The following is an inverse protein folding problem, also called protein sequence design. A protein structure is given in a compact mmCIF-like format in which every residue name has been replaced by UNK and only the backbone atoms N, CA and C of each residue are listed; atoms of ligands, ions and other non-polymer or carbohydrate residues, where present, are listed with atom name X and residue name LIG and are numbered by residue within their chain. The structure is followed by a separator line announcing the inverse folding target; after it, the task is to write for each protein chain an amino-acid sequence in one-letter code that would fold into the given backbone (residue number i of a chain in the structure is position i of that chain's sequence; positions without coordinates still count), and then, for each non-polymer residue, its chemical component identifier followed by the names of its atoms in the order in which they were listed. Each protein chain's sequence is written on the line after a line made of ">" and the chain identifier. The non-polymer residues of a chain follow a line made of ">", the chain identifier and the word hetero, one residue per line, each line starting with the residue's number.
data_IF_663441452892
#
_entry.id   IF_663441452892
#
_cell.length_a   1.000
_cell.length_b   1.000
_cell.length_c   1.000
_cell.angle_alpha   90.00
_cell.angle_beta   90.00
_cell.angle_gamma   90.00
#
_symmetry.space_group_name_H-M   'P 1'
#
loop_
_entity.id
_entity.type
_entity.pdbx_description
1 polymer ?
#
# COMPACT_ATOMS: atom_id res chain seq x y z
N UNK A 1 -9.61 -11.94 1.79
CA UNK A 1 -9.25 -10.64 2.87
C UNK A 1 -7.47 -10.15 1.76
N UNK A 2 -7.69 -9.02 1.77
CA UNK A 2 -6.59 -8.12 1.49
C UNK A 2 -5.85 -7.80 2.78
N UNK A 3 -4.18 -8.30 2.22
CA UNK A 3 -3.15 -8.78 3.35
C UNK A 3 -2.08 -7.19 2.75
N UNK A 4 -2.09 -6.09 4.06
CA UNK A 4 -0.96 -5.00 3.90
C UNK A 4 0.27 -5.24 5.09
N UNK A 5 0.92 -5.64 4.02
CA UNK A 5 2.56 -5.21 5.46
C UNK A 5 3.45 -4.17 5.08
N UNK A 6 3.39 -3.21 5.84
CA UNK A 6 4.08 -2.06 6.07
C UNK A 6 5.34 -2.39 6.80
N UNK A 7 6.77 -1.85 6.05
CA UNK A 7 7.65 -2.58 6.91
C UNK A 7 8.52 -0.54 7.03
N UNK A 8 9.17 -0.43 7.97
CA UNK A 8 9.48 0.87 8.12
C UNK A 8 11.18 0.75 8.75
N UNK A 9 12.21 1.65 8.60
CA UNK A 9 13.11 1.53 9.07
C UNK A 9 13.10 1.88 10.76
N UNK A 10 14.67 1.88 11.36
CA UNK A 10 14.62 2.40 12.33
C UNK A 10 14.38 3.45 12.89
N UNK A 11 14.30 4.94 11.94
CA UNK A 11 14.03 6.06 11.83
C UNK A 11 12.58 5.77 12.10
N UNK A 12 12.02 4.98 11.93
CA UNK A 12 9.83 5.14 11.62
C UNK A 12 9.79 5.14 10.24
N UNK A 13 10.41 5.47 9.23
CA UNK A 13 10.50 5.59 8.28
C UNK A 13 9.79 4.66 7.05
N UNK A 14 8.58 4.74 6.66
CA UNK A 14 8.04 3.73 5.97
C UNK A 14 8.90 3.44 3.98
N UNK A 15 9.18 2.12 4.40
CA UNK A 15 10.42 2.12 3.43
C UNK A 15 9.74 1.29 2.16
N UNK A 16 8.75 0.50 2.33
CA UNK A 16 8.39 -0.39 1.56
C UNK A 16 6.74 -1.29 2.48
N UNK A 17 6.14 -1.14 1.09
CA UNK A 17 4.45 -1.53 1.12
C UNK A 17 4.19 -2.83 0.39
N UNK A 18 3.84 -3.91 0.89
CA UNK A 18 3.15 -4.99 -0.02
C UNK A 18 2.12 -5.54 -0.04
N UNK A 19 0.71 -5.34 -0.80
CA UNK A 19 -0.53 -5.79 -0.71
C UNK A 19 -0.48 -7.03 -1.11
N UNK A 20 -1.40 -8.17 -0.91
CA UNK A 20 -1.78 -8.97 -1.46
C UNK A 20 -2.82 -9.54 -1.31
N UNK A 21 -3.40 -10.45 -2.10
CA UNK A 21 -4.93 -11.01 -2.31
C UNK A 21 -6.24 -10.22 -2.44
N UNK A 22 -5.82 -8.66 -3.61
CA UNK A 22 -6.90 -7.74 -4.25
C UNK A 22 -7.26 -8.57 -5.81
N UNK A 23 -6.86 -9.29 -6.26
CA UNK A 23 -7.29 -10.37 -7.35
C UNK A 23 -8.29 -11.17 -7.17
N UNK A 24 -8.93 -11.65 -7.79
CA UNK A 24 -10.11 -12.43 -7.47
C UNK A 24 -11.40 -11.81 -7.82
N UNK A 25 -12.45 -11.80 -8.65
CA UNK A 25 -13.94 -11.61 -8.05
C UNK A 25 -14.24 -12.83 -6.80
N UNK A 26 -14.52 -12.21 -5.72
CA UNK A 26 -15.70 -12.66 -4.60
C UNK A 26 -16.94 -11.86 -3.62
N UNK A 27 -17.10 -12.93 -3.45
CA UNK A 27 -18.43 -12.48 -2.45
C UNK A 27 -18.85 -10.59 -2.50
N UNK A 28 -19.93 -10.58 -3.05
CA UNK A 28 -20.46 -8.80 -2.87
C UNK A 28 -20.04 -7.91 -1.43
N UNK A 29 -19.62 -7.30 -2.44
CA UNK A 29 -18.80 -6.50 -1.21
C UNK A 29 -17.18 -6.10 -0.72
N UNK A 30 -16.64 -7.63 -1.04
CA UNK A 30 -15.03 -7.54 -0.71
C UNK A 30 -14.66 -7.04 -2.31
N UNK A 31 -15.00 -6.71 -3.20
CA UNK A 31 -15.02 -6.15 -4.28
C UNK A 31 -14.55 -4.67 -4.60
N UNK A 32 -15.37 -4.15 -3.35
CA UNK A 32 -15.68 -2.80 -2.88
C UNK A 32 -14.34 -2.49 -2.21
N UNK A 33 -14.00 -3.43 -1.42
CA UNK A 33 -12.36 -3.06 -0.91
C UNK A 33 -11.13 -3.31 -1.55
N UNK A 34 -11.30 -4.11 -2.49
CA UNK A 34 -10.02 -4.60 -3.02
C UNK A 34 -10.19 -3.57 -4.18
N UNK A 35 -11.16 -2.78 -4.84
CA UNK A 35 -11.11 -1.33 -5.74
C UNK A 35 -10.44 -0.23 -5.28
N UNK A 36 -10.77 -0.37 -3.75
CA UNK A 36 -10.88 1.14 -2.75
C UNK A 36 -9.18 0.84 -2.12
N UNK A 37 -8.57 -0.28 -1.97
CA UNK A 37 -7.31 -0.32 -1.74
C UNK A 37 -6.43 -0.29 -2.87
N UNK A 38 -6.41 -0.79 -4.14
CA UNK A 38 -5.59 -0.61 -5.11
C UNK A 38 -5.57 0.46 -5.83
N UNK A 39 -7.11 1.25 -5.67
CA UNK A 39 -6.74 2.89 -5.97
C UNK A 39 -6.15 3.75 -5.25
N UNK A 40 -5.79 3.06 -4.12
CA UNK A 40 -5.05 4.10 -2.92
C UNK A 40 -3.61 3.45 -3.14
N UNK A 41 -3.30 2.41 -3.82
CA UNK A 41 -1.32 2.07 -3.93
C UNK A 41 -1.16 2.67 -5.26
N UNK A 42 -2.02 2.36 -5.90
CA UNK A 42 -1.84 2.61 -7.55
C UNK A 42 -1.86 4.55 -7.34
N UNK A 43 -2.47 4.94 -7.29
CA UNK A 43 -2.07 6.57 -6.85
C UNK A 43 -0.97 6.71 -6.13
N UNK A 44 -0.71 5.94 -5.06
CA UNK A 44 0.90 6.68 -4.10
C UNK A 44 1.51 6.03 -5.45
N UNK A 45 2.06 5.12 -5.50
CA UNK A 45 3.02 5.11 -6.84
C UNK A 45 3.54 5.63 -7.68
N UNK A 46 2.05 6.24 -8.30
CA UNK A 46 2.04 7.51 -9.74
C UNK A 46 2.61 8.65 -9.45
N UNK A 47 1.84 9.07 -7.51
CA UNK A 47 1.93 10.22 -7.00
C UNK A 47 3.86 10.64 -6.52
N UNK A 48 4.66 9.23 -5.99
CA UNK A 48 5.86 9.41 -6.19
C UNK A 48 6.35 9.54 -7.35
N UNK A 49 6.53 8.42 -8.55
CA UNK A 49 6.77 8.98 -9.73
C UNK A 49 6.49 10.31 -10.64
N UNK A 50 5.04 10.56 -10.49
CA UNK A 50 5.15 12.21 -11.15
C UNK A 50 5.47 13.04 -10.53
N UNK A 51 5.45 13.22 -9.03
CA UNK A 51 5.76 14.48 -8.11
C UNK A 51 6.84 14.71 -7.28
N UNK A 52 7.59 13.39 -7.10
CA UNK A 52 9.26 13.63 -6.21
C UNK A 52 10.09 12.71 -7.55
N UNK A 53 11.39 13.14 -6.87
CA UNK A 53 12.90 12.63 -7.84
C UNK A 53 13.05 11.68 -6.85
N UNK A 54 12.44 10.65 -5.67
CA UNK A 54 13.07 9.65 -5.24
C UNK A 54 12.70 8.28 -6.20
N UNK A 55 13.74 7.47 -5.73
CA UNK A 55 13.79 6.28 -6.88
C UNK A 55 13.46 5.56 -5.64
N UNK A 56 12.66 4.38 -6.66
CA UNK A 56 11.79 3.40 -5.89
C UNK A 56 11.92 2.02 -7.35
N UNK A 57 11.13 0.88 -6.36
CA UNK A 57 11.26 -0.38 -7.20
C UNK A 57 9.69 -0.93 -7.21
N UNK A 58 9.12 -1.20 -7.98
CA UNK A 58 7.95 -1.76 -7.89
C UNK A 58 7.10 -2.50 -8.97
N UNK A 59 6.02 -3.35 -8.91
CA UNK A 59 5.61 -4.54 -9.27
C UNK A 59 3.97 -4.26 -9.14
N UNK A 60 3.68 -5.10 -10.11
CA UNK A 60 1.98 -5.11 -9.97
C UNK A 60 1.63 -6.87 -11.00
N UNK A 61 1.67 -8.23 -9.95
CA UNK A 61 1.21 -9.18 -10.32
C UNK A 61 -0.32 -9.31 -10.54
N UNK A 62 -0.88 -8.86 -11.70
CA UNK A 62 -2.34 -8.83 -11.74
C UNK A 62 -2.62 -10.24 -11.55
N UNK A 63 -2.37 -11.61 -11.96
CA UNK A 63 -3.33 -12.92 -11.78
C UNK A 63 -2.93 -12.94 -10.33
N UNK A 64 -2.20 -12.85 -9.75
CA UNK A 64 -2.15 -12.88 -8.19
C UNK A 64 -2.90 -11.72 -6.84
N UNK A 65 -2.91 -10.96 -7.60
CA UNK A 65 -3.37 -9.47 -6.74
C UNK A 65 -2.36 -8.86 -5.97
N UNK A 66 -0.77 -8.97 -6.39
CA UNK A 66 0.28 -8.64 -5.56
C UNK A 66 1.16 -7.35 -5.98
N UNK A 67 0.73 -6.42 -5.09
CA UNK A 67 1.80 -5.01 -5.60
C UNK A 67 2.84 -5.16 -4.39
N UNK A 68 3.96 -4.67 -4.72
CA UNK A 68 4.98 -3.92 -4.05
C UNK A 68 5.05 -2.52 -4.52
N UNK A 69 6.02 -2.02 -3.54
CA UNK A 69 6.34 -0.66 -3.86
C UNK A 69 7.61 -0.47 -2.33
N UNK A 70 8.76 -0.20 -3.10
CA UNK A 70 9.84 0.01 -2.04
C UNK A 70 11.03 1.15 -2.55
N UNK A 71 11.21 2.59 -1.75
CA UNK A 71 11.89 3.11 -2.27
C UNK A 71 13.53 2.44 -2.20
N UNK A 72 14.62 2.61 -2.94
CA UNK A 72 15.61 2.28 -3.37
C UNK A 72 16.47 3.37 -3.30
N UNK A 73 16.87 4.50 -2.84
CA UNK A 73 17.74 5.73 -1.54
C UNK A 73 17.40 6.18 -0.52
N UNK A 74 17.71 7.61 -0.48
CA UNK A 74 16.74 8.20 0.78
C UNK A 74 15.09 8.79 0.00
N UNK A 75 14.68 9.09 0.96
CA UNK A 75 13.60 9.30 1.03
C UNK A 75 13.18 11.29 1.43
N UNK A 76 12.51 11.49 0.22
CA UNK A 76 12.29 13.33 0.56
C UNK A 76 11.13 13.09 1.29
N UNK A 77 10.80 14.59 1.95
CA UNK A 77 9.57 14.73 3.00
C UNK A 77 8.27 14.48 1.94
N UNK A 78 8.28 14.58 0.66
CA UNK A 78 6.74 14.68 0.11
C UNK A 78 7.11 13.08 -0.59
N UNK A 79 7.52 12.54 -0.48
CA UNK A 79 7.18 11.18 -0.69
C UNK A 79 6.93 10.30 0.68
N UNK A 80 7.76 10.51 1.83
CA UNK A 80 6.84 10.33 3.14
C UNK A 80 5.71 10.46 3.69
N UNK A 81 5.30 12.05 2.97
CA UNK A 81 3.82 12.50 3.54
C UNK A 81 2.75 11.31 2.46
N UNK A 82 3.23 11.05 1.32
CA UNK A 82 2.49 10.78 0.15
C UNK A 82 2.27 8.90 0.99
N UNK A 83 3.17 8.74 1.46
CA UNK A 83 3.20 7.17 1.92
C UNK A 83 2.34 7.42 3.21
N UNK A 84 2.74 8.20 4.10
CA UNK A 84 1.83 8.51 5.61
C UNK A 84 0.36 8.38 4.87
N UNK A 85 -0.03 9.38 3.97
CA UNK A 85 -1.57 9.07 3.15
C UNK A 85 -1.98 7.91 2.90
N UNK A 86 -1.17 7.39 1.98
CA UNK A 86 -1.47 5.82 1.76
C UNK A 86 -1.36 5.27 2.98
N UNK A 87 -0.84 4.82 3.91
CA UNK A 87 -1.09 4.32 5.24
C UNK A 87 -2.63 4.77 6.24
N UNK A 88 -2.47 6.17 6.48
CA UNK A 88 -3.81 6.74 6.74
C UNK A 88 -4.93 5.97 5.87
N UNK A 89 -4.96 6.27 4.87
CA UNK A 89 -6.45 5.53 4.00
C UNK A 89 -6.74 4.52 3.82
N UNK A 90 -5.55 3.30 3.72
CA UNK A 90 -5.80 1.94 4.42
C UNK A 90 -6.57 1.67 5.69
N UNK A 91 -5.46 2.64 6.75
CA UNK A 91 -6.26 2.38 8.37
C UNK A 91 -7.71 2.86 8.10
N UNK A 92 -7.99 3.44 7.48
CA UNK A 92 -9.15 3.95 7.03
C UNK A 92 -10.47 3.01 6.92
N UNK A 93 -10.13 2.24 5.86
CA UNK A 93 -10.90 1.30 5.24
C UNK A 93 -10.86 -0.05 5.87
N UNK A 94 -9.54 -0.39 6.81
CA UNK A 94 -9.74 -0.98 7.77
C UNK A 94 -10.76 -0.84 9.17
N UNK A 95 -11.22 0.07 9.52
CA UNK A 95 -11.43 0.60 10.37
C UNK A 95 -13.01 0.33 10.10
N UNK A 96 -13.46 0.84 8.80
CA UNK A 96 -14.77 0.93 8.47
C UNK A 96 -15.50 -0.30 8.05
N UNK A 97 -14.61 -1.32 7.32
CA UNK A 97 -15.11 -2.92 6.86
C UNK A 97 -14.98 -3.57 8.35
N UNK A 98 -13.51 -3.38 9.20
CA UNK A 98 -12.98 -4.63 9.66
C UNK A 98 -12.15 -5.20 9.52
N UNK A 99 -10.91 -6.20 10.12
CA UNK A 99 -9.91 -6.54 9.39
C UNK A 99 -10.56 -8.02 8.79
N UNK A 100 -11.51 -8.59 9.12
CA UNK A 100 -11.69 -10.00 8.15
C UNK A 100 -11.57 -9.17 6.45
N UNK A 101 -11.84 -8.20 6.13
CA UNK A 101 -11.21 -7.75 4.83
C UNK A 101 -10.50 -6.77 4.35
N UNK A 102 -9.41 -6.62 5.11
CA UNK A 102 -8.12 -5.95 4.80
C UNK A 102 -7.36 -5.93 6.36
N UNK A 103 -6.38 -6.31 6.36
CA UNK A 103 -5.52 -6.58 7.92
C UNK A 103 -3.91 -6.11 7.36
N UNK A 104 -3.89 -4.93 7.97
CA UNK A 104 -2.36 -4.36 7.76
C UNK A 104 -1.50 -4.64 8.91
N UNK A 105 0.08 -4.74 8.63
CA UNK A 105 0.64 -5.23 9.86
C UNK A 105 1.75 -4.30 9.20
N UNK A 106 2.42 -4.13 10.52
CA UNK A 106 3.62 -3.11 10.94
C UNK A 106 4.83 -4.08 11.02
N UNK A 107 5.89 -4.16 10.39
CA UNK A 107 7.11 -4.54 10.55
C UNK A 107 8.67 -3.85 10.52
N UNK A 108 9.36 -3.44 11.71
CA UNK A 108 10.77 -3.08 11.21
C UNK A 108 11.66 -3.77 10.85
N UNK A 109 12.24 -3.17 9.82
CA UNK A 109 12.97 -3.76 8.94
C UNK A 109 14.93 -2.84 9.30
#
# INVERSE_FOLDING_TARGET
>A
MIRVNVFSDSEGNTRKIELKGHAGYDDYGKDIVCASASALVLNMANSVEQFTDDGFDGNVEEETGHFTFRFTGDISKESKLLMDSLILGLKNIEEAYGEEYIKIRFKEV
#
